data_IF_773852364233
#
_entry.id   IF_773852364233
#
_cell.length_a   1.000
_cell.length_b   1.000
_cell.length_c   1.000
_cell.angle_alpha   90.00
_cell.angle_beta   90.00
_cell.angle_gamma   90.00
#
_symmetry.space_group_name_H-M   'P 1'
#
loop_
_entity.id
_entity.type
_entity.pdbx_description
1 polymer ?
#
# COMPACT_ATOMS: atom_id res chain seq x y z
N UNK A 1 -0.61 15.04 -2.65
CA UNK A 1 -1.29 13.73 -2.45
C UNK A 1 -0.11 13.01 -3.13
N UNK A 2 -0.10 11.66 -2.80
CA UNK A 2 0.92 10.70 -3.27
C UNK A 2 0.00 9.81 -4.46
N UNK A 3 0.63 10.34 -5.88
CA UNK A 3 0.10 9.49 -6.96
C UNK A 3 0.49 8.13 -7.19
N UNK A 4 0.35 7.47 -6.43
CA UNK A 4 0.52 6.02 -6.59
C UNK A 4 1.57 5.87 -6.24
N UNK A 5 2.14 4.07 -6.29
CA UNK A 5 3.40 3.72 -5.23
C UNK A 5 4.89 4.09 -5.83
N UNK A 6 4.30 4.94 -7.13
CA UNK A 6 6.41 4.92 -7.45
C UNK A 6 6.68 6.32 -7.08
N UNK A 7 5.43 7.30 -6.38
CA UNK A 7 5.57 8.78 -6.03
C UNK A 7 5.99 8.69 -4.86
N UNK A 8 5.94 7.24 -4.03
CA UNK A 8 6.45 7.10 -2.38
C UNK A 8 7.68 7.45 -2.39
N UNK A 9 7.90 8.09 -0.97
CA UNK A 9 9.14 8.38 -0.56
C UNK A 9 10.11 7.57 0.28
N UNK A 10 10.89 6.75 0.43
CA UNK A 10 11.79 6.23 1.56
C UNK A 10 11.40 6.88 2.70
N UNK A 11 10.85 5.96 4.23
CA UNK A 11 10.72 6.16 4.87
C UNK A 11 12.20 7.11 5.50
N UNK A 12 13.55 6.41 5.18
CA UNK A 12 14.83 6.86 5.70
C UNK A 12 15.41 6.75 4.79
N UNK A 13 16.77 7.78 4.47
CA UNK A 13 17.56 7.74 3.38
C UNK A 13 17.04 8.31 2.23
N UNK A 14 15.77 9.27 1.87
CA UNK A 14 15.25 9.55 0.50
C UNK A 14 16.23 10.49 -0.15
N UNK A 15 17.23 11.07 0.13
CA UNK A 15 17.84 12.09 -0.26
C UNK A 15 17.41 12.74 -1.67
N UNK A 16 16.37 13.43 -1.36
CA UNK A 16 15.74 14.67 -2.66
C UNK A 16 15.71 13.33 -3.81
N UNK A 17 14.99 11.85 -3.35
CA UNK A 17 15.14 11.24 -4.48
C UNK A 17 16.04 9.99 -4.74
N UNK A 18 17.01 10.44 -5.04
CA UNK A 18 18.63 9.63 -5.03
C UNK A 18 18.11 8.32 -4.28
N UNK A 19 18.24 8.14 -3.36
CA UNK A 19 17.48 6.92 -2.30
C UNK A 19 16.91 5.93 -3.04
N UNK A 20 15.66 7.13 -3.35
CA UNK A 20 14.49 5.74 -3.94
C UNK A 20 15.32 5.23 -5.07
N UNK A 21 15.61 6.00 -6.11
CA UNK A 21 16.64 5.70 -7.19
C UNK A 21 17.45 3.94 -6.74
N UNK A 22 18.04 4.84 -6.14
CA UNK A 22 19.34 3.31 -5.73
C UNK A 22 18.61 2.11 -5.24
N UNK A 23 17.82 2.69 -4.27
CA UNK A 23 17.18 0.85 -4.18
C UNK A 23 16.08 0.01 -5.04
N UNK A 24 15.56 1.28 -5.84
CA UNK A 24 15.16 0.35 -6.90
C UNK A 24 15.90 -0.40 -7.94
N UNK A 25 17.50 0.51 -8.50
CA UNK A 25 18.45 -0.28 -8.64
C UNK A 25 18.69 -1.28 -8.14
N UNK A 26 19.08 -1.33 -6.53
CA UNK A 26 19.48 -2.56 -6.17
C UNK A 26 18.67 -4.09 -6.28
N UNK A 27 16.67 -3.09 -6.32
CA UNK A 27 16.10 -4.14 -6.21
C UNK A 27 15.79 -5.23 -7.70
N UNK A 28 16.27 -4.79 -8.72
CA UNK A 28 16.28 -5.10 -9.92
C UNK A 28 17.67 -5.82 -10.16
N UNK A 29 18.98 -5.42 -9.65
CA UNK A 29 19.95 -6.29 -9.89
C UNK A 29 19.43 -7.69 -8.96
N UNK A 30 18.90 -7.32 -8.11
CA UNK A 30 19.31 -8.90 -7.48
C UNK A 30 17.62 -9.64 -7.82
N UNK A 31 17.31 -9.10 -8.63
CA UNK A 31 16.03 -9.61 -9.55
C UNK A 31 14.33 -9.55 -8.60
N UNK A 32 14.30 -8.58 -7.44
CA UNK A 32 13.31 -8.78 -6.66
C UNK A 32 12.11 -7.88 -7.43
N UNK A 33 10.93 -8.04 -7.40
CA UNK A 33 9.79 -7.50 -8.08
C UNK A 33 9.62 -6.10 -7.52
N UNK A 34 9.28 -5.42 -8.36
CA UNK A 34 8.78 -4.33 -8.24
C UNK A 34 7.47 -4.13 -7.19
N UNK A 35 7.40 -3.26 -6.47
CA UNK A 35 6.24 -2.76 -5.20
C UNK A 35 5.19 -2.42 -5.95
N UNK A 36 5.10 -2.24 -7.50
CA UNK A 36 3.88 -2.06 -7.94
C UNK A 36 3.43 -3.85 -8.36
N UNK A 37 4.66 -5.17 -8.90
CA UNK A 37 4.45 -6.14 -8.94
C UNK A 37 3.86 -6.76 -7.99
N UNK A 38 4.36 -6.75 -6.81
CA UNK A 38 3.87 -6.92 -5.32
C UNK A 38 2.34 -6.71 -5.06
N UNK A 39 2.11 -5.67 -5.31
CA UNK A 39 0.67 -5.55 -4.87
C UNK A 39 -0.36 -6.12 -5.72
N UNK A 40 0.07 -6.23 -7.17
CA UNK A 40 -0.45 -7.14 -8.12
C UNK A 40 -0.86 -8.43 -7.61
N UNK A 41 0.22 -8.93 -7.44
CA UNK A 41 0.88 -10.27 -6.84
C UNK A 41 -0.22 -10.46 -5.86
N UNK A 42 0.01 -9.43 -4.80
CA UNK A 42 -1.06 -9.73 -3.35
C UNK A 42 -2.75 -10.09 -3.76
N UNK A 43 -2.99 -9.28 -4.75
CA UNK A 43 -4.78 -9.07 -4.61
C UNK A 43 -4.92 -10.16 -6.09
N UNK A 44 -4.12 -10.73 -6.62
CA UNK A 44 -3.93 -12.39 -7.31
C UNK A 44 -4.15 -13.19 -6.48
N UNK A 45 -3.49 -13.06 -5.61
CA UNK A 45 -3.44 -14.54 -4.54
C UNK A 45 -4.54 -14.11 -3.35
N UNK A 46 -5.46 -13.20 -3.87
CA UNK A 46 -7.00 -13.21 -2.79
C UNK A 46 -6.70 -12.33 -1.67
N UNK A 47 -5.40 -11.69 -1.83
CA UNK A 47 -5.57 -10.27 -0.75
C UNK A 47 -6.23 -9.32 -0.68
N UNK A 48 -7.17 -9.25 0.69
CA UNK A 48 -8.12 -8.25 0.49
C UNK A 48 -8.06 -7.03 1.05
N UNK A 49 -7.83 -6.09 0.08
CA UNK A 49 -7.71 -4.98 0.27
C UNK A 49 -8.31 -3.78 0.77
N UNK A 50 -8.09 -2.97 1.22
CA UNK A 50 -9.43 -2.09 2.11
C UNK A 50 -8.98 -0.82 2.26
N UNK A 51 -9.66 0.36 2.25
CA UNK A 51 -9.33 1.50 2.29
C UNK A 51 -10.24 2.09 3.46
N UNK A 52 -9.37 3.06 4.22
CA UNK A 52 -10.20 3.60 5.42
C UNK A 52 -10.96 4.40 5.30
N UNK A 53 -12.51 4.47 5.81
CA UNK A 53 -13.19 5.19 5.12
C UNK A 53 -12.75 6.57 5.78
N UNK A 54 -12.65 6.81 6.86
CA UNK A 54 -12.35 7.71 7.54
C UNK A 54 -11.22 8.67 6.85
N UNK A 55 -10.27 7.77 6.60
CA UNK A 55 -8.96 8.42 6.31
C UNK A 55 -9.14 8.43 4.26
N UNK A 56 -9.93 8.03 3.68
CA UNK A 56 -10.05 8.61 2.51
C UNK A 56 -11.39 10.02 2.56
N UNK A 57 -12.57 10.06 3.67
CA UNK A 57 -12.75 11.16 3.92
C UNK A 57 -12.00 12.49 4.14
N UNK A 58 -11.09 12.19 5.26
CA UNK A 58 -10.20 13.76 5.69
C UNK A 58 -9.28 14.28 4.43
N UNK A 59 -8.61 12.84 3.88
CA UNK A 59 -8.10 13.07 2.00
C UNK A 59 -8.70 13.71 1.31
N UNK A 60 -10.27 13.72 1.69
CA UNK A 60 -11.04 13.77 -0.02
C UNK A 60 -10.65 12.89 -1.23
N UNK A 61 -10.76 11.67 -0.93
CA UNK A 61 -10.64 10.76 -1.74
C UNK A 61 -11.77 9.82 -2.06
N UNK A 62 -12.10 9.97 -3.54
CA UNK A 62 -13.40 8.87 -3.94
C UNK A 62 -12.98 7.68 -4.22
N UNK A 63 -13.62 6.89 -4.13
CA UNK A 63 -13.75 5.35 -4.37
C UNK A 63 -13.41 5.15 -5.81
N UNK A 64 -13.50 5.83 -6.87
CA UNK A 64 -13.09 6.10 -8.28
C UNK A 64 -11.90 6.16 -8.53
N UNK A 65 -11.07 6.72 -7.39
CA UNK A 65 -9.84 7.16 -7.28
C UNK A 65 -8.30 5.78 -7.22
N UNK A 66 -9.38 5.03 -6.61
CA UNK A 66 -8.71 3.89 -5.98
C UNK A 66 -8.36 2.95 -7.32
N UNK A 67 -7.93 1.65 -7.04
CA UNK A 67 -7.50 0.92 -7.97
C UNK A 67 -8.71 -0.46 -7.91
N UNK A 68 -8.97 -1.19 -8.90
CA UNK A 68 -9.53 -1.74 -8.96
C UNK A 68 -9.87 -2.95 -7.87
N UNK A 69 -11.06 -3.61 -7.32
CA UNK A 69 -10.54 -4.80 -6.09
C UNK A 69 -10.60 -3.70 -4.52
N UNK A 70 -10.58 -2.82 -4.44
CA UNK A 70 -10.36 -2.22 -3.38
C UNK A 70 -11.93 -2.07 -2.36
N UNK A 71 -12.38 -2.46 -1.40
CA UNK A 71 -12.98 -2.00 -0.48
C UNK A 71 -12.70 -1.20 0.17
N UNK A 72 -14.25 -0.94 0.71
CA UNK A 72 -14.05 0.33 1.48
C UNK A 72 -14.64 -0.13 3.22
N UNK A 73 -13.42 0.22 4.26
CA UNK A 73 -14.11 -0.54 5.61
C UNK A 73 -13.57 0.82 6.67
N UNK A 74 -14.25 0.69 7.64
CA UNK A 74 -14.55 1.23 9.05
C UNK A 74 -13.49 0.59 10.03
N UNK A 75 -13.34 1.43 11.03
CA UNK A 75 -12.22 1.03 12.27
C UNK A 75 -13.27 -0.37 13.00
N UNK A 76 -14.47 -0.22 12.74
CA UNK A 76 -14.94 -1.84 13.19
C UNK A 76 -14.97 -2.98 12.58
N UNK A 77 -14.88 -2.70 10.83
CA UNK A 77 -14.19 -3.58 10.16
C UNK A 77 -12.91 -4.17 10.79
N UNK A 78 -12.16 -3.26 10.31
CA UNK A 78 -10.55 -3.94 11.06
C UNK A 78 -10.66 -4.64 12.48
N UNK A 79 -10.98 -4.05 13.10
CA UNK A 79 -11.08 -4.61 14.43
C UNK A 79 -11.70 -6.17 14.56
N UNK A 80 -12.89 -6.13 13.87
CA UNK A 80 -13.59 -8.00 13.60
C UNK A 80 -12.82 -8.41 12.93
N UNK A 81 -11.89 -8.23 11.94
CA UNK A 81 -11.01 -8.77 10.84
C UNK A 81 -9.25 -9.23 11.97
N UNK A 82 -9.08 -8.44 12.68
CA UNK A 82 -7.78 -8.33 13.62
C UNK A 82 -7.90 -9.29 14.73
N UNK A 83 -9.46 -9.25 15.27
CA UNK A 83 -9.92 -10.17 16.13
C UNK A 83 -9.55 -11.68 15.56
N UNK A 84 -10.55 -11.94 14.83
CA UNK A 84 -10.29 -13.25 13.96
C UNK A 84 -8.87 -13.81 13.43
N UNK A 85 -7.79 -13.05 13.54
CA UNK A 85 -6.49 -12.57 12.66
C UNK A 85 -5.55 -13.39 13.60
N UNK A 86 -4.99 -14.46 13.52
CA UNK A 86 -3.76 -14.78 14.24
C UNK A 86 -2.44 -13.95 14.44
N UNK A 87 -2.22 -13.10 13.24
CA UNK A 87 -1.33 -12.41 13.60
C UNK A 87 -2.08 -10.84 13.14
N UNK A 88 -1.73 -9.78 13.95
CA UNK A 88 -1.93 -8.28 13.47
C UNK A 88 -1.03 -7.63 13.49
N UNK A 89 -0.64 -6.78 12.65
CA UNK A 89 0.93 -5.76 12.77
C UNK A 89 0.12 -4.60 12.14
N UNK A 90 0.78 -3.08 12.65
CA UNK A 90 0.97 -1.58 12.25
C UNK A 90 2.58 -1.39 12.02
N UNK A 91 1.79 -1.00 10.62
CA UNK A 91 3.45 -0.82 9.26
C UNK A 91 3.45 0.53 9.26
#
# INVERSE_FOLDING_TARGET
MPRGSKRLKLSNMHMMGMGSKLIRGVMKNKNISSLEDLIEQAMKNGVEVVACSMSMDVMGIKKEELIDGVKEGGVGYYLGEAEDSNVNLFI
#
